data_IF_505982524617
#
_entry.id   IF_505982524617
#
_cell.length_a   1.000
_cell.length_b   1.000
_cell.length_c   1.000
_cell.angle_alpha   90.00
_cell.angle_beta   90.00
_cell.angle_gamma   90.00
#
_symmetry.space_group_name_H-M   'P 1'
#
loop_
_entity.id
_entity.type
_entity.pdbx_description
1 polymer ?
#
# COMPACT_ATOMS: atom_id res chain seq x y z
N UNK A 1 -1.91 30.54 35.83
CA UNK A 1 -2.94 29.60 34.67
C UNK A 1 -2.02 29.11 33.97
N UNK A 2 -1.60 28.01 33.90
CA UNK A 2 -0.93 27.44 32.26
C UNK A 2 -2.36 27.60 31.13
N UNK A 3 -2.26 28.11 30.03
CA UNK A 3 -3.09 28.14 28.78
C UNK A 3 -2.46 27.12 28.39
N UNK A 4 -3.41 26.22 28.69
CA UNK A 4 -3.58 24.54 27.81
C UNK A 4 -4.19 25.11 26.52
N UNK A 5 -3.67 25.50 25.35
CA UNK A 5 -4.07 25.24 24.37
C UNK A 5 -3.71 23.62 23.79
N UNK A 6 -4.92 23.07 24.19
CA UNK A 6 -4.91 21.72 23.79
C UNK A 6 -5.11 22.11 22.03
N UNK A 7 -3.67 21.55 21.51
CA UNK A 7 -4.14 21.66 19.99
C UNK A 7 -4.68 20.31 19.74
N UNK A 8 -5.90 20.55 20.04
CA UNK A 8 -6.65 19.49 18.69
C UNK A 8 -6.45 19.07 17.97
N UNK A 9 -5.88 17.69 18.04
CA UNK A 9 -4.94 17.65 16.47
C UNK A 9 -5.85 17.44 15.14
N UNK A 10 -5.04 18.59 14.54
CA UNK A 10 -6.29 18.83 13.27
C UNK A 10 -6.18 18.17 12.75
N UNK A 11 -4.80 17.44 11.79
CA UNK A 11 -4.97 15.74 11.27
C UNK A 11 -5.96 14.63 11.39
N UNK A 12 -7.03 14.59 13.07
CA UNK A 12 -7.70 13.72 13.02
C UNK A 12 -9.14 14.42 13.36
N UNK A 13 -9.24 15.87 12.84
CA UNK A 13 -10.47 16.67 12.66
C UNK A 13 -11.34 16.91 11.55
N UNK A 14 -10.21 16.45 10.49
CA UNK A 14 -10.29 16.26 9.20
C UNK A 14 -10.68 14.95 8.09
N UNK A 15 -11.94 15.25 8.38
CA UNK A 15 -12.09 13.13 7.38
C UNK A 15 -12.37 13.31 5.54
N UNK A 16 -11.81 12.54 5.48
CA UNK A 16 -11.59 12.13 3.57
C UNK A 16 -12.22 11.25 3.36
N UNK A 17 -13.66 10.80 2.55
CA UNK A 17 -14.21 9.57 2.33
C UNK A 17 -13.27 8.88 0.87
N UNK A 18 -13.33 7.76 1.47
CA UNK A 18 -12.30 6.66 0.81
C UNK A 18 -13.26 5.74 -1.10
N UNK A 19 -12.92 6.26 -2.22
CA UNK A 19 -13.50 5.10 -3.03
C UNK A 19 -13.02 4.07 -2.57
N UNK A 20 -13.40 3.29 -2.65
CA UNK A 20 -12.46 1.85 -2.66
C UNK A 20 -13.52 1.06 -4.22
N UNK A 21 -14.12 1.60 -4.82
CA UNK A 21 -14.50 1.35 -6.22
C UNK A 21 -15.34 2.21 -6.76
N UNK A 22 -15.64 1.98 -7.88
CA UNK A 22 -15.75 2.80 -9.40
C UNK A 22 -17.47 3.00 -9.18
N UNK A 23 -18.11 2.73 -8.44
CA UNK A 23 -19.48 2.47 -7.99
C UNK A 23 -18.88 3.54 -6.47
N UNK A 24 -20.08 4.49 -7.25
CA UNK A 24 -20.65 5.90 -5.95
C UNK A 24 -21.16 4.78 -4.80
N UNK A 25 -20.95 4.47 -3.91
CA UNK A 25 -21.74 3.57 -2.84
C UNK A 25 -21.25 4.27 -1.86
N UNK A 26 -22.59 4.88 -0.76
CA UNK A 26 -23.02 5.18 0.52
C UNK A 26 -22.22 4.73 1.33
N UNK A 27 -21.72 3.24 1.09
CA UNK A 27 -20.90 2.65 1.65
C UNK A 27 -19.37 2.91 2.24
N UNK A 28 -18.99 4.05 1.14
CA UNK A 28 -17.32 4.39 1.08
C UNK A 28 -17.07 5.15 2.64
N UNK A 29 -15.50 4.34 3.04
CA UNK A 29 -15.59 4.38 4.41
C UNK A 29 -14.94 6.06 4.46
N UNK A 30 -15.45 6.63 5.76
CA UNK A 30 -15.28 7.88 6.20
C UNK A 30 -13.72 8.05 7.31
N UNK A 31 -12.82 8.30 6.92
CA UNK A 31 -11.61 8.48 7.78
C UNK A 31 -10.99 9.56 7.77
N UNK A 32 -10.06 9.79 9.04
CA UNK A 32 -9.08 10.99 9.14
C UNK A 32 -8.44 11.06 8.24
N UNK A 33 -7.76 12.19 8.39
CA UNK A 33 -6.48 12.65 7.51
C UNK A 33 -5.11 12.02 7.84
N UNK A 34 -5.16 11.53 8.94
CA UNK A 34 -3.98 10.82 9.94
C UNK A 34 -4.51 9.58 9.43
N UNK A 35 -5.45 8.92 9.39
CA UNK A 35 -5.62 7.62 9.42
C UNK A 35 -5.34 7.42 7.65
N UNK A 36 -6.08 7.75 6.76
CA UNK A 36 -5.83 8.12 5.31
C UNK A 36 -4.44 8.10 4.95
N UNK A 37 -3.14 8.64 5.92
CA UNK A 37 -2.34 9.05 5.20
C UNK A 37 -1.59 8.07 5.90
N UNK A 38 -1.31 7.34 7.30
CA UNK A 38 -0.90 6.08 7.93
C UNK A 38 -1.41 5.16 7.16
N UNK A 39 -2.49 4.72 6.18
CA UNK A 39 -2.85 3.70 5.56
C UNK A 39 -2.23 3.74 4.49
N UNK A 40 -1.59 4.72 3.56
CA UNK A 40 -1.33 4.67 2.09
C UNK A 40 0.53 4.60 2.55
N UNK A 41 1.08 5.41 3.63
CA UNK A 41 2.39 4.94 4.48
C UNK A 41 2.24 3.55 4.84
N UNK A 42 1.43 2.95 5.57
CA UNK A 42 1.52 1.25 5.20
C UNK A 42 1.15 0.26 4.01
N UNK A 43 0.55 0.71 2.98
CA UNK A 43 0.70 0.21 1.93
C UNK A 43 1.96 -0.21 0.96
N UNK A 44 2.59 1.15 0.84
CA UNK A 44 3.82 1.19 0.83
C UNK A 44 4.91 0.85 1.23
N UNK A 45 5.28 0.51 2.66
CA UNK A 45 6.12 0.04 3.77
C UNK A 45 6.15 -1.42 3.28
N UNK A 46 4.57 -1.43 3.88
CA UNK A 46 4.83 -3.38 3.91
C UNK A 46 4.77 -4.07 2.16
N UNK A 47 4.73 -3.16 1.04
CA UNK A 47 5.26 -3.91 0.05
C UNK A 47 7.14 -4.07 -0.15
N UNK A 48 7.61 -2.82 0.69
CA UNK A 48 9.35 -2.35 0.77
C UNK A 48 9.65 -3.45 1.08
N UNK A 49 9.16 -3.28 2.44
CA UNK A 49 9.57 -4.78 3.91
C UNK A 49 9.24 -6.27 3.32
N UNK A 50 8.71 -6.34 2.16
CA UNK A 50 8.72 -7.87 1.41
C UNK A 50 7.38 -8.35 2.42
N UNK A 51 6.86 -7.75 2.80
CA UNK A 51 5.32 -8.63 3.52
C UNK A 51 4.00 -7.88 3.06
N UNK A 52 3.92 -7.46 1.89
CA UNK A 52 2.72 -6.79 1.14
C UNK A 52 1.12 -7.09 2.17
N UNK A 53 0.55 -5.67 2.43
CA UNK A 53 -0.21 -5.54 2.80
C UNK A 53 -0.54 -6.18 4.67
N UNK A 54 0.87 -6.52 5.11
CA UNK A 54 1.13 -7.00 6.57
C UNK A 54 1.86 -5.47 7.30
N UNK A 55 1.20 -5.01 8.36
CA UNK A 55 2.22 -4.33 8.95
C UNK A 55 2.70 -4.97 10.53
N UNK A 56 3.81 -4.96 11.24
CA UNK A 56 4.01 -5.10 12.44
C UNK A 56 3.67 -4.40 13.64
N UNK A 57 3.39 -4.40 14.86
CA UNK A 57 3.41 -3.47 15.76
C UNK A 57 4.69 -2.83 15.98
N UNK A 58 5.80 -3.68 15.54
CA UNK A 58 6.94 -3.11 15.88
C UNK A 58 7.11 -1.65 14.73
N UNK A 59 6.77 -2.13 13.73
CA UNK A 59 6.72 -0.39 12.77
C UNK A 59 5.81 0.61 13.16
N UNK A 60 4.54 0.24 13.69
CA UNK A 60 3.93 1.47 14.44
C UNK A 60 4.48 1.99 15.32
N UNK A 61 5.09 1.06 16.46
CA UNK A 61 5.58 1.79 17.47
C UNK A 61 6.86 2.28 16.93
N UNK A 62 7.29 2.65 15.69
CA UNK A 62 8.80 2.89 15.26
C UNK A 62 8.20 4.61 14.40
N UNK A 63 7.12 4.68 14.47
CA UNK A 63 6.85 5.88 13.65
C UNK A 63 6.06 6.61 14.01
N UNK A 64 5.38 6.15 15.31
CA UNK A 64 4.62 7.62 16.36
C UNK A 64 3.98 6.94 17.63
N UNK A 65 3.53 7.72 18.71
CA UNK A 65 2.72 7.09 19.58
C UNK A 65 1.34 7.32 19.20
N UNK A 66 0.98 8.15 18.19
CA UNK A 66 -0.66 8.22 17.77
C UNK A 66 -1.06 7.28 17.11
N UNK A 67 -0.38 6.21 16.46
CA UNK A 67 -0.78 5.53 15.49
C UNK A 67 -1.40 4.11 15.86
N UNK A 68 -1.65 4.63 17.24
CA UNK A 68 -2.69 3.09 17.81
C UNK A 68 -4.02 4.19 17.67
N UNK A 69 -4.37 5.01 18.10
CA UNK A 69 -5.29 5.91 17.45
C UNK A 69 -5.91 6.01 16.12
N UNK A 70 -4.79 5.85 14.97
CA UNK A 70 -5.26 5.64 13.35
C UNK A 70 -5.54 3.96 13.17
N UNK A 71 -4.72 3.48 13.90
CA UNK A 71 -4.96 2.33 13.62
C UNK A 71 -6.28 1.29 13.79
N UNK A 72 -6.82 1.60 15.17
CA UNK A 72 -8.10 1.57 15.38
C UNK A 72 -9.65 1.81 14.64
N UNK A 73 -9.37 3.60 14.15
CA UNK A 73 -10.22 3.76 13.30
C UNK A 73 -10.15 3.32 11.67
N UNK A 74 -8.36 2.61 11.21
CA UNK A 74 -8.81 2.19 10.49
C UNK A 74 -9.30 0.81 10.42
N UNK A 75 -9.77 -0.09 11.06
CA UNK A 75 -10.66 -1.07 12.02
C UNK A 75 -11.70 -1.10 11.72
N UNK A 76 -12.23 0.16 12.48
CA UNK A 76 -13.84 0.35 12.64
C UNK A 76 -14.05 0.56 11.05
N UNK A 77 -13.13 1.23 10.91
CA UNK A 77 -14.08 1.11 8.97
C UNK A 77 -13.68 -0.34 8.13
N UNK A 78 -13.07 -1.40 8.67
CA UNK A 78 -12.96 -2.41 7.87
C UNK A 78 -11.68 -2.50 7.20
N UNK A 79 -10.60 -1.12 6.97
CA UNK A 79 -9.51 -1.06 5.98
C UNK A 79 -8.75 -2.27 6.83
N UNK A 80 -9.23 -2.41 7.89
CA UNK A 80 -7.57 -3.33 8.87
C UNK A 80 -8.07 -4.22 9.46
N UNK A 81 -7.27 -4.78 9.77
CA UNK A 81 -8.01 -5.97 10.87
C UNK A 81 -6.57 -6.24 11.97
N UNK A 82 -6.87 -6.55 13.01
CA UNK A 82 -5.80 -7.01 13.44
C UNK A 82 -5.27 -8.28 13.48
N UNK A 83 -4.35 -8.95 13.52
CA UNK A 83 -3.43 -10.29 13.62
C UNK A 83 -2.80 -10.53 14.92
N UNK A 84 -3.71 -11.54 15.73
CA UNK A 84 -3.01 -11.45 16.72
C UNK A 84 -1.57 -12.70 16.55
N UNK A 85 -1.95 -13.48 15.64
CA UNK A 85 -0.67 -14.38 15.97
C UNK A 85 0.49 -14.30 15.10
N UNK A 86 0.38 -13.25 14.04
CA UNK A 86 1.90 -12.65 13.64
C UNK A 86 2.29 -11.24 14.18
N UNK A 87 1.35 -10.75 15.34
CA UNK A 87 1.87 -9.62 16.24
C UNK A 87 1.32 -8.47 15.15
N UNK A 88 0.16 -7.66 14.39
CA UNK A 88 0.00 -6.65 14.13
C UNK A 88 -1.14 -6.10 13.05
N UNK A 89 -1.13 -6.18 12.31
CA UNK A 89 -2.58 -5.74 11.44
C UNK A 89 -2.11 -6.04 9.88
N UNK A 90 -3.48 -6.40 9.27
CA UNK A 90 -3.74 -6.75 7.66
C UNK A 90 -4.76 -5.87 7.39
N UNK A 91 -4.16 -5.18 5.92
CA UNK A 91 -4.96 -4.45 5.12
C UNK A 91 -5.84 -4.91 4.07
N UNK A 92 -7.07 -4.56 4.90
CA UNK A 92 -8.03 -5.05 3.62
C UNK A 92 -8.79 -4.35 2.44
N UNK A 93 -7.21 -3.40 2.03
CA UNK A 93 -7.65 -2.69 1.40
C UNK A 93 -7.54 -3.22 -0.36
N UNK A 94 -8.67 -3.26 -1.36
CA UNK A 94 -8.73 -4.18 -3.00
C UNK A 94 -7.14 -3.81 -3.33
N UNK A 95 -6.70 -2.46 -3.11
CA UNK A 95 -5.72 -2.16 -3.86
C UNK A 95 -4.47 -2.68 -3.16
N UNK A 96 -4.35 -3.23 -2.66
CA UNK A 96 -3.05 -4.02 -1.82
C UNK A 96 -2.53 -5.41 -2.50
N UNK A 97 -4.41 -5.89 -2.58
CA UNK A 97 -4.51 -7.10 -3.27
C UNK A 97 -4.16 -6.87 -5.09
N UNK A 98 -4.04 -5.68 -5.80
CA UNK A 98 -3.73 -5.68 -6.60
C UNK A 98 -2.65 -5.71 -6.98
N UNK A 99 -1.83 -4.85 -6.23
CA UNK A 99 -0.58 -3.92 -5.74
C UNK A 99 0.21 -5.35 -5.52
N UNK A 100 0.33 -6.17 -4.57
CA UNK A 100 0.66 -7.82 -4.40
C UNK A 100 0.48 -8.30 -5.68
N UNK A 101 -0.48 -8.57 -6.21
CA UNK A 101 -0.72 -9.37 -7.35
C UNK A 101 0.32 -8.52 -8.98
N UNK A 102 0.39 -7.04 -9.22
CA UNK A 102 1.21 -6.95 -9.76
C UNK A 102 2.42 -7.00 -9.85
N UNK A 103 3.32 -6.83 -8.46
CA UNK A 103 4.61 -6.89 -7.92
C UNK A 103 4.74 -8.72 -7.62
N UNK A 104 4.31 -9.47 -7.80
CA UNK A 104 4.52 -10.85 -7.51
C UNK A 104 4.33 -11.51 -9.14
N UNK A 105 3.72 -10.57 -10.31
CA UNK A 105 3.69 -10.95 -11.72
C UNK A 105 4.83 -10.24 -12.40
N UNK A 106 5.41 -8.76 -12.08
CA UNK A 106 6.91 -8.35 -12.43
C UNK A 106 7.86 -9.45 -11.76
N UNK A 107 8.14 -9.98 -10.75
CA UNK A 107 9.10 -10.94 -10.26
C UNK A 107 9.15 -12.09 -11.12
N UNK A 108 8.06 -12.72 -11.29
CA UNK A 108 7.84 -13.68 -12.03
C UNK A 108 8.61 -13.58 -13.46
N UNK A 109 8.06 -12.43 -14.34
CA UNK A 109 7.85 -12.15 -15.71
C UNK A 109 9.42 -11.58 -15.95
N UNK A 110 9.88 -11.19 -14.64
CA UNK A 110 11.71 -10.69 -14.63
C UNK A 110 12.31 -12.35 -14.52
N UNK A 111 11.97 -13.12 -13.97
CA UNK A 111 12.43 -14.24 -13.53
C UNK A 111 12.22 -14.75 -14.69
N UNK A 112 11.29 -14.92 -15.45
CA UNK A 112 11.06 -16.11 -16.98
C UNK A 112 11.85 -15.09 -17.62
N UNK A 113 12.51 -14.01 -18.19
CA UNK A 113 13.07 -13.11 -19.14
C UNK A 113 14.62 -13.37 -18.48
N UNK A 114 15.32 -13.34 -17.09
CA UNK A 114 16.61 -13.28 -17.03
C UNK A 114 16.93 -15.05 -17.09
N UNK A 115 15.96 -16.12 -17.13
CA UNK A 115 16.10 -17.30 -17.26
C UNK A 115 16.09 -17.82 -18.99
N UNK A 116 14.92 -17.19 -19.95
CA UNK A 116 15.28 -17.52 -20.86
C UNK A 116 15.33 -16.89 -22.17
N UNK A 117 15.97 -15.79 -21.93
CA UNK A 117 16.02 -14.70 -22.87
C UNK A 117 14.82 -14.04 -23.22
N UNK A 118 13.72 -14.79 -22.85
CA UNK A 118 12.42 -13.97 -23.72
C UNK A 118 11.64 -12.80 -23.56
N UNK A 119 12.11 -11.76 -23.80
CA UNK A 119 11.93 -10.47 -23.60
C UNK A 119 11.41 -10.27 -25.05
N UNK A 120 10.48 -9.67 -24.68
CA UNK A 120 8.78 -8.87 -25.97
C UNK A 120 9.17 -7.68 -25.87
N UNK A 121 9.22 -6.85 -26.98
CA UNK A 121 8.87 -5.63 -27.56
C UNK A 121 7.59 -5.03 -28.13
N UNK A 122 7.14 -3.74 -28.09
CA UNK A 122 6.08 -3.55 -28.48
C UNK A 122 5.99 -2.12 -29.70
N UNK A 123 5.58 -2.50 -30.52
CA UNK A 123 5.39 -1.46 -31.20
C UNK A 123 5.10 0.02 -30.49
N UNK A 124 4.37 -0.27 -29.69
CA UNK A 124 3.63 1.61 -28.41
C UNK A 124 4.83 1.49 -27.68
N UNK A 125 5.71 0.72 -26.87
CA UNK A 125 6.18 1.25 -25.68
C UNK A 125 7.99 1.38 -25.90
N UNK A 126 8.16 1.59 -27.15
CA UNK A 126 9.75 1.88 -28.43
C UNK A 126 10.37 0.68 -28.03
N UNK A 127 11.40 0.50 -28.81
CA UNK A 127 12.33 -0.30 -29.37
C UNK A 127 13.32 -0.75 -28.11
N UNK A 128 12.90 -0.35 -27.06
CA UNK A 128 14.05 -0.71 -25.50
C UNK A 128 13.49 -0.85 -24.65
N UNK A 129 12.16 -1.23 -23.90
CA UNK A 129 11.51 -1.68 -23.09
C UNK A 129 10.76 -2.94 -23.25
N UNK A 130 11.32 -4.15 -22.28
CA UNK A 130 9.96 -5.15 -22.32
C UNK A 130 9.23 -4.82 -21.68
N UNK A 131 8.01 -5.19 -22.51
CA UNK A 131 6.39 -5.31 -22.24
C UNK A 131 5.95 -6.54 -21.00
N UNK A 132 6.93 -7.40 -20.87
CA UNK A 132 6.25 -8.22 -19.82
C UNK A 132 7.33 -7.89 -18.08
N UNK A 133 8.16 -7.61 -17.91
CA UNK A 133 9.57 -7.32 -16.94
C UNK A 133 9.95 -5.97 -16.98
N UNK A 134 9.48 -4.77 -18.04
CA UNK A 134 9.87 -3.57 -17.98
C UNK A 134 11.49 -3.20 -18.00
N UNK A 135 12.36 -4.24 -18.07
CA UNK A 135 13.67 -4.43 -18.09
C UNK A 135 13.85 -3.56 -19.59
N UNK A 136 14.89 -2.53 -19.36
CA UNK A 136 15.73 -2.34 -20.80
C UNK A 136 15.92 -3.65 -21.29
N UNK A 137 15.87 -3.38 -22.85
CA UNK A 137 16.31 -4.66 -23.54
C UNK A 137 17.54 -4.11 -24.44
N UNK A 138 18.88 -4.76 -23.45
CA UNK A 138 19.82 -4.45 -24.51
C UNK A 138 19.96 -5.13 -26.17
N UNK A 139 21.03 -4.74 -27.19
CA UNK A 139 21.18 -5.65 -28.38
C UNK A 139 21.75 -7.21 -27.75
N UNK A 140 21.36 -7.83 -28.27
CA UNK A 140 21.87 -9.27 -28.21
C UNK A 140 20.83 -10.25 -27.04
N UNK A 141 19.65 -9.87 -26.28
CA UNK A 141 18.84 -9.89 -24.91
C UNK A 141 17.56 -10.61 -25.96
N UNK A 142 17.11 -10.56 -27.31
CA UNK A 142 16.29 -10.62 -27.96
C UNK A 142 16.09 -11.71 -28.87
#
# INVERSE_FOLDING_TARGET
MLNVSDPEDDDHTTYLRMSLSDEDDDESPIVSRAAFQLHGFAMVNSVQDGTPGFISDDYLNAISAETTLTATELCMVGLWTRDEERGGYVLNDPMVADVVEFNDRMERDKEFCETTGGHETSEESGPTICVKCHAPIRNGDA
#
